data_IF_407061852198
#
_entry.id   IF_407061852198
#
_cell.length_a   1.000
_cell.length_b   1.000
_cell.length_c   1.000
_cell.angle_alpha   90.00
_cell.angle_beta   90.00
_cell.angle_gamma   90.00
#
_symmetry.space_group_name_H-M   'P 1'
#
loop_
_entity.id
_entity.type
_entity.pdbx_description
1 polymer ?
#
# COMPACT_ATOMS: atom_id res chain seq x y z
N UNK A 1 -34.85 31.70 -30.76
CA UNK A 1 -34.90 30.38 -30.14
C UNK A 1 -35.86 30.91 -28.66
N UNK A 2 -37.18 29.53 -29.21
CA UNK A 2 -38.20 30.15 -28.01
C UNK A 2 -38.45 29.36 -27.17
N UNK A 3 -38.10 30.44 -25.54
CA UNK A 3 -38.38 29.49 -24.47
C UNK A 3 -39.31 29.19 -24.19
N UNK A 4 -38.98 27.50 -24.07
CA UNK A 4 -39.94 26.27 -23.16
C UNK A 4 -39.99 26.59 -22.03
N UNK A 5 -40.74 27.98 -21.58
CA UNK A 5 -41.09 27.22 -19.97
C UNK A 5 -41.64 26.35 -19.54
N UNK A 6 -40.89 25.55 -18.79
CA UNK A 6 -41.79 24.20 -18.43
C UNK A 6 -42.28 24.59 -17.00
N UNK A 7 -43.09 23.54 -16.97
CA UNK A 7 -44.28 23.43 -15.75
C UNK A 7 -43.40 23.55 -14.48
N UNK A 8 -43.72 24.22 -13.45
CA UNK A 8 -43.02 24.43 -12.26
C UNK A 8 -43.55 22.81 -11.54
N UNK A 9 -42.78 22.16 -10.95
CA UNK A 9 -42.57 20.78 -10.28
C UNK A 9 -42.22 21.32 -8.46
N UNK A 10 -42.28 20.05 -7.78
CA UNK A 10 -41.97 20.00 -6.76
C UNK A 10 -40.44 19.66 -6.90
N UNK A 11 -39.37 20.14 -5.39
CA UNK A 11 -38.32 19.70 -5.75
C UNK A 11 -38.09 18.09 -5.18
N UNK A 12 -37.57 17.30 -5.13
CA UNK A 12 -37.26 15.82 -4.58
C UNK A 12 -36.75 15.78 -3.50
N UNK A 13 -36.07 16.84 -3.18
CA UNK A 13 -34.94 17.21 -2.05
C UNK A 13 -35.46 18.28 -0.63
N UNK A 14 -36.18 18.71 -1.28
CA UNK A 14 -36.79 19.78 -0.17
C UNK A 14 -38.78 20.42 0.02
N UNK A 15 -38.80 19.61 -1.05
CA UNK A 15 -40.37 19.36 -1.07
C UNK A 15 -41.05 20.99 -2.28
N UNK A 16 -40.06 22.25 -2.08
CA UNK A 16 -40.88 22.70 -2.73
C UNK A 16 -40.99 23.07 -4.26
N UNK A 17 -41.92 24.36 -4.56
CA UNK A 17 -41.88 24.38 -5.82
C UNK A 17 -40.90 25.08 -6.80
N UNK A 18 -40.53 24.42 -7.88
CA UNK A 18 -39.31 25.14 -8.87
C UNK A 18 -39.72 24.86 -9.97
N UNK A 19 -39.24 25.90 -10.69
CA UNK A 19 -39.37 26.09 -12.37
C UNK A 19 -38.34 25.13 -13.06
N UNK A 20 -38.15 24.05 -13.47
CA UNK A 20 -36.78 23.61 -14.00
C UNK A 20 -36.13 24.19 -14.96
N UNK A 21 -35.35 23.83 -15.48
CA UNK A 21 -33.88 24.47 -16.93
C UNK A 21 -34.21 23.54 -17.97
N UNK A 22 -34.66 21.61 -17.39
CA UNK A 22 -34.96 20.76 -18.45
C UNK A 22 -35.89 19.78 -17.59
N UNK A 23 -36.33 19.04 -18.29
CA UNK A 23 -37.89 18.26 -18.20
C UNK A 23 -37.10 17.12 -16.78
N UNK A 24 -35.78 16.97 -16.87
CA UNK A 24 -35.44 15.66 -16.25
C UNK A 24 -34.62 16.36 -15.18
N UNK A 25 -35.12 17.70 -14.75
CA UNK A 25 -34.05 18.11 -13.78
C UNK A 25 -34.91 17.81 -12.64
N UNK A 26 -34.13 17.32 -11.08
CA UNK A 26 -35.55 16.42 -10.11
C UNK A 26 -35.15 17.90 -9.02
N UNK A 27 -34.12 18.74 -9.05
CA UNK A 27 -33.86 19.10 -7.75
C UNK A 27 -33.85 21.02 -7.76
N UNK A 28 -34.42 22.11 -7.07
CA UNK A 28 -34.03 22.93 -7.05
C UNK A 28 -32.97 24.02 -7.15
N UNK A 29 -32.28 23.06 -7.03
CA UNK A 29 -30.86 23.40 -6.49
C UNK A 29 -29.84 21.96 -6.09
N UNK A 30 -28.43 22.32 -6.76
CA UNK A 30 -27.52 21.87 -5.94
C UNK A 30 -27.79 20.61 -4.75
N UNK A 31 -27.59 22.22 -3.79
CA UNK A 31 -27.80 21.55 -2.38
C UNK A 31 -28.31 20.77 -2.17
N UNK A 32 -29.90 21.30 -2.80
CA UNK A 32 -31.17 19.99 -2.66
C UNK A 32 -31.29 18.61 -2.77
N UNK A 33 -30.51 18.60 -4.23
CA UNK A 33 -29.61 17.17 -4.97
C UNK A 33 -28.39 16.59 -3.76
N UNK A 34 -27.54 17.13 -3.29
CA UNK A 34 -26.75 16.59 -2.53
C UNK A 34 -27.50 16.29 -0.98
N UNK A 35 -28.47 16.96 -0.70
CA UNK A 35 -28.84 16.71 1.01
C UNK A 35 -29.93 15.33 0.77
N UNK A 36 -30.67 15.36 -0.37
CA UNK A 36 -31.70 14.26 -0.76
C UNK A 36 -30.66 13.20 -0.82
N UNK A 37 -29.57 12.87 -1.42
CA UNK A 37 -28.80 11.57 -1.27
C UNK A 37 -28.11 11.27 -0.44
N UNK A 38 -27.45 12.48 0.70
CA UNK A 38 -26.86 12.15 1.72
C UNK A 38 -28.00 11.29 2.68
N UNK A 39 -29.57 12.25 3.05
CA UNK A 39 -30.14 11.40 3.65
C UNK A 39 -30.42 9.64 3.21
N UNK A 40 -30.46 9.77 1.74
CA UNK A 40 -31.15 8.46 1.31
C UNK A 40 -29.74 7.52 1.32
N UNK A 41 -28.71 7.90 1.75
CA UNK A 41 -27.66 6.82 2.15
C UNK A 41 -27.75 6.68 3.35
N UNK A 42 -27.96 7.93 4.34
CA UNK A 42 -27.83 7.52 5.90
C UNK A 42 -29.30 6.65 5.99
N UNK A 43 -30.00 6.63 5.25
CA UNK A 43 -31.08 5.30 5.50
C UNK A 43 -30.97 4.07 5.32
N UNK A 44 -30.50 4.26 3.85
CA UNK A 44 -30.30 3.02 3.56
C UNK A 44 -29.02 1.97 3.95
N UNK A 45 -27.85 2.90 4.84
CA UNK A 45 -26.85 2.01 5.16
C UNK A 45 -26.73 2.13 7.00
N UNK A 46 -27.84 2.72 7.44
CA UNK A 46 -27.77 3.04 9.01
C UNK A 46 -26.70 3.90 9.44
N UNK A 47 -26.24 4.59 8.46
CA UNK A 47 -25.23 5.41 8.99
C UNK A 47 -25.28 6.28 9.96
N UNK A 48 -25.38 6.34 11.20
CA UNK A 48 -25.12 7.28 12.14
C UNK A 48 -24.58 8.16 12.16
N UNK A 49 -24.44 9.61 12.65
CA UNK A 49 -23.37 10.69 12.26
C UNK A 49 -21.89 10.07 13.59
N UNK A 50 -20.81 10.40 13.31
CA UNK A 50 -20.33 10.49 14.33
C UNK A 50 -20.66 10.72 15.54
N UNK A 51 -20.94 11.73 15.41
CA UNK A 51 -21.38 12.98 16.12
C UNK A 51 -22.64 12.70 17.23
N UNK A 52 -23.58 12.07 16.81
CA UNK A 52 -24.78 11.38 17.19
C UNK A 52 -24.67 10.17 18.08
N UNK A 53 -23.20 9.59 17.83
CA UNK A 53 -23.11 8.45 18.59
C UNK A 53 -23.12 8.74 19.80
N UNK A 54 -23.27 7.32 21.18
CA UNK A 54 -22.85 7.91 22.17
C UNK A 54 -21.23 7.92 23.11
N UNK A 55 -21.38 8.36 24.41
CA UNK A 55 -19.84 8.50 24.18
C UNK A 55 -19.31 6.70 24.42
N UNK A 56 -20.10 5.71 24.99
CA UNK A 56 -19.73 4.05 25.22
C UNK A 56 -19.46 3.88 23.61
N UNK A 57 -19.74 4.27 22.66
CA UNK A 57 -19.86 3.99 20.89
C UNK A 57 -18.33 4.69 20.68
N UNK A 58 -18.31 5.98 21.31
CA UNK A 58 -17.14 6.79 20.83
C UNK A 58 -15.88 6.35 21.90
N UNK A 59 -16.10 5.44 22.92
CA UNK A 59 -15.02 5.20 23.73
C UNK A 59 -13.57 4.32 23.01
N UNK A 60 -12.75 4.50 22.98
CA UNK A 60 -11.31 4.23 22.96
C UNK A 60 -10.36 3.31 23.79
N UNK A 61 -9.41 2.59 22.97
CA UNK A 61 -8.22 2.17 24.50
C UNK A 61 -7.53 2.99 23.47
N UNK A 62 -6.47 3.37 24.36
CA UNK A 62 -5.28 4.04 23.70
C UNK A 62 -4.02 3.04 23.23
N UNK A 63 -3.39 2.75 21.82
CA UNK A 63 -2.54 1.78 22.06
C UNK A 63 -1.18 1.72 22.62
N UNK A 64 -1.33 3.16 22.75
CA UNK A 64 0.63 3.51 23.16
C UNK A 64 0.58 3.97 25.24
N UNK A 65 -0.55 4.14 26.00
CA UNK A 65 -0.78 3.81 27.23
C UNK A 65 -1.67 2.98 27.77
N UNK A 66 -2.78 2.46 26.65
CA UNK A 66 -3.83 1.55 27.39
C UNK A 66 -4.97 2.22 27.94
N UNK A 67 -5.09 3.44 27.49
CA UNK A 67 -6.23 4.45 28.77
C UNK A 67 -7.06 4.80 28.01
N UNK A 68 -8.42 4.25 27.89
CA UNK A 68 -9.77 4.42 27.56
C UNK A 68 -10.51 5.53 27.67
N UNK A 69 -10.43 7.00 26.24
CA UNK A 69 -10.49 7.82 26.17
C UNK A 69 -12.04 7.97 25.27
N UNK A 70 -12.60 9.27 25.19
CA UNK A 70 -14.27 9.25 24.28
C UNK A 70 -13.26 9.84 23.18
N UNK A 71 -13.57 9.65 22.23
CA UNK A 71 -12.91 9.85 20.64
C UNK A 71 -13.73 11.35 20.35
N UNK A 72 -13.04 12.13 19.57
CA UNK A 72 -13.79 13.55 19.04
C UNK A 72 -14.09 13.22 17.66
N UNK A 73 -14.05 11.77 16.75
CA UNK A 73 -13.95 11.82 15.94
C UNK A 73 -13.36 10.40 15.36
N UNK A 74 -14.25 9.88 14.34
CA UNK A 74 -14.05 8.46 13.84
C UNK A 74 -12.21 8.08 13.77
N UNK A 75 -11.75 9.15 13.36
CA UNK A 75 -10.00 8.65 12.98
C UNK A 75 -9.37 8.52 14.64
N UNK A 76 -9.36 9.20 15.27
CA UNK A 76 -8.68 9.22 16.79
C UNK A 76 -9.01 8.11 16.97
N UNK A 77 -7.48 7.57 17.31
CA UNK A 77 -6.51 6.30 17.49
C UNK A 77 -5.83 6.64 19.50
N UNK A 78 -5.65 7.71 19.37
CA UNK A 78 -4.53 8.12 20.69
C UNK A 78 -5.04 9.15 21.47
N UNK A 79 -5.16 9.08 22.74
CA UNK A 79 -5.61 9.73 23.61
C UNK A 79 -5.40 11.37 23.83
N UNK A 80 -4.33 11.56 23.26
CA UNK A 80 -3.30 12.80 23.52
C UNK A 80 -2.31 12.47 22.12
N UNK A 81 -1.69 14.10 21.97
CA UNK A 81 -0.95 14.51 20.69
C UNK A 81 0.50 14.00 21.40
N UNK A 82 0.61 13.64 22.31
CA UNK A 82 1.47 13.28 23.22
C UNK A 82 2.13 11.33 22.98
N UNK A 83 0.68 10.19 23.15
CA UNK A 83 0.90 9.35 22.78
C UNK A 83 1.14 8.96 21.06
N UNK A 84 0.27 10.21 20.42
CA UNK A 84 1.03 10.32 19.07
C UNK A 84 2.29 10.22 18.75
N UNK A 85 2.78 11.03 19.33
CA UNK A 85 4.04 11.39 18.77
C UNK A 85 5.01 10.13 19.08
N UNK A 86 4.54 9.38 20.53
CA UNK A 86 5.00 8.66 20.88
C UNK A 86 5.22 7.64 20.24
N UNK A 87 3.92 6.69 19.51
CA UNK A 87 3.46 5.84 18.84
C UNK A 87 4.23 6.38 17.25
N UNK A 88 4.29 7.45 16.89
CA UNK A 88 5.18 7.56 15.77
C UNK A 88 6.68 7.33 15.91
N UNK A 89 7.27 8.10 16.99
CA UNK A 89 8.78 7.92 16.80
C UNK A 89 9.24 6.25 17.22
N UNK A 90 8.27 5.35 18.24
CA UNK A 90 8.68 3.90 18.07
C UNK A 90 8.69 3.08 16.46
N UNK A 91 7.64 3.84 15.87
CA UNK A 91 7.11 3.04 14.46
C UNK A 91 8.88 3.57 13.57
N UNK A 92 9.28 4.82 14.07
CA UNK A 92 10.52 5.16 13.17
C UNK A 92 11.54 4.33 13.60
N UNK A 93 11.67 4.78 14.97
CA UNK A 93 13.22 3.48 15.44
C UNK A 93 12.92 1.84 14.89
N UNK A 94 11.70 1.16 14.78
CA UNK A 94 11.38 0.05 14.60
C UNK A 94 11.77 -0.03 12.84
N UNK A 95 11.47 0.79 12.04
CA UNK A 95 11.42 0.97 10.53
C UNK A 95 13.28 1.07 10.51
N UNK A 96 13.73 1.83 11.15
CA UNK A 96 15.50 1.65 11.48
C UNK A 96 16.41 0.83 11.42
N UNK A 97 15.63 -0.04 12.55
CA UNK A 97 16.57 -0.81 13.01
C UNK A 97 16.19 -2.27 11.55
N UNK A 98 14.50 -2.60 11.10
CA UNK A 98 14.43 -3.40 9.93
C UNK A 98 15.18 -2.91 8.90
N UNK A 99 14.97 -1.64 8.78
CA UNK A 99 16.05 -1.23 7.46
C UNK A 99 17.72 -1.91 7.70
N UNK A 100 18.30 -1.68 8.86
CA UNK A 100 19.51 -2.21 9.07
C UNK A 100 19.81 -3.10 8.75
N UNK A 101 18.86 -3.92 9.21
CA UNK A 101 18.89 -5.62 9.43
C UNK A 101 18.77 -6.05 7.91
N UNK A 102 17.95 -5.36 7.08
CA UNK A 102 17.78 -6.17 5.62
C UNK A 102 19.07 -5.71 5.22
N UNK A 103 19.54 -4.59 5.14
CA UNK A 103 20.82 -4.06 4.45
C UNK A 103 21.86 -4.68 4.96
N UNK A 104 22.42 -5.43 6.12
CA UNK A 104 22.99 -6.74 6.66
C UNK A 104 23.06 -7.96 6.04
N UNK A 105 21.50 -8.42 6.10
CA UNK A 105 21.28 -9.73 5.21
C UNK A 105 21.80 -9.08 3.62
N UNK A 106 21.34 -8.52 2.97
CA UNK A 106 21.81 -8.18 1.63
C UNK A 106 23.14 -8.21 1.13
N UNK A 107 24.16 -7.68 2.40
CA UNK A 107 25.35 -7.49 2.49
C UNK A 107 26.04 -8.87 2.54
N UNK A 108 25.32 -9.48 3.37
CA UNK A 108 25.65 -10.97 3.70
C UNK A 108 25.20 -12.08 2.14
N UNK A 109 24.56 -11.60 2.24
CA UNK A 109 24.09 -12.41 0.67
C UNK A 109 24.71 -12.02 -0.50
N UNK A 110 25.52 -11.10 -0.74
CA UNK A 110 26.35 -10.26 -1.67
C UNK A 110 27.52 -11.13 -1.33
N UNK A 111 28.27 -11.15 -0.14
CA UNK A 111 29.24 -11.95 -0.09
C UNK A 111 29.44 -13.16 -0.01
N UNK A 112 28.11 -13.82 0.72
CA UNK A 112 27.98 -15.64 0.44
C UNK A 112 28.35 -15.81 -1.29
N UNK A 113 27.53 -15.43 -2.09
CA UNK A 113 27.34 -15.27 -3.96
C UNK A 113 28.68 -15.32 -4.17
N UNK A 114 29.34 -13.94 -3.80
CA UNK A 114 31.11 -13.63 -4.12
C UNK A 114 31.92 -14.83 -3.93
N UNK A 115 31.62 -15.21 -2.48
CA UNK A 115 32.78 -16.35 -2.01
C UNK A 115 32.25 -17.63 -2.92
N UNK A 116 31.09 -18.03 -3.06
CA UNK A 116 30.83 -19.02 -3.96
C UNK A 116 31.41 -18.69 -5.85
N UNK A 117 31.30 -17.99 -5.90
CA UNK A 117 31.54 -17.43 -7.40
C UNK A 117 33.67 -17.47 -7.55
N UNK A 118 34.43 -17.14 -6.49
CA UNK A 118 35.50 -17.34 -6.45
C UNK A 118 36.11 -18.51 -6.21
N UNK A 119 35.80 -19.70 -5.94
CA UNK A 119 36.40 -20.84 -5.73
C UNK A 119 36.38 -21.65 -6.89
N UNK A 120 35.30 -21.41 -8.31
CA UNK A 120 35.24 -22.24 -8.94
C UNK A 120 35.94 -21.98 -10.29
N UNK A 121 36.59 -20.60 -10.11
CA UNK A 121 37.50 -19.53 -11.39
C UNK A 121 39.22 -20.21 -10.35
N UNK A 122 39.32 -20.25 -9.10
CA UNK A 122 40.07 -20.89 -8.76
C UNK A 122 41.06 -22.07 -8.50
N UNK A 123 40.26 -22.77 -8.55
CA UNK A 123 40.45 -23.96 -8.74
C UNK A 123 40.81 -24.52 -10.12
N UNK A 124 39.70 -24.26 -10.85
CA UNK A 124 40.10 -24.22 -12.62
C UNK A 124 41.37 -23.54 -12.79
N UNK A 125 41.74 -22.48 -12.43
CA UNK A 125 42.96 -21.63 -12.40
C UNK A 125 44.14 -22.44 -11.89
N UNK A 126 43.95 -23.25 -10.66
CA UNK A 126 45.23 -23.84 -10.11
C UNK A 126 45.36 -25.27 -10.96
N UNK A 127 44.55 -25.69 -11.13
CA UNK A 127 43.99 -27.05 -12.71
C UNK A 127 45.08 -27.09 -13.45
N UNK A 128 44.82 -25.69 -14.48
CA UNK A 128 45.55 -25.01 -15.63
C UNK A 128 47.33 -24.78 -15.05
N UNK A 129 47.11 -24.45 -13.97
CA UNK A 129 48.94 -24.44 -13.32
C UNK A 129 49.73 -25.46 -13.24
N UNK A 130 48.61 -26.70 -13.21
CA UNK A 130 49.01 -27.90 -12.55
C UNK A 130 49.79 -29.16 -14.02
N UNK A 131 48.85 -28.38 -14.35
CA UNK A 131 49.16 -29.10 -16.32
C UNK A 131 50.30 -28.35 -17.17
N UNK A 132 50.92 -27.08 -16.34
CA UNK A 132 51.47 -26.14 -16.83
C UNK A 132 51.07 -25.50 -17.98
N UNK A 133 49.91 -25.24 -18.53
CA UNK A 133 48.86 -24.50 -19.62
C UNK A 133 48.14 -23.28 -19.05
N UNK A 134 48.00 -22.12 -19.55
CA UNK A 134 47.38 -21.15 -19.55
C UNK A 134 45.78 -21.53 -19.03
N UNK A 135 44.87 -20.65 -18.57
CA UNK A 135 43.22 -20.81 -17.63
C UNK A 135 42.65 -20.83 -19.40
N UNK A 136 42.52 -19.99 -20.41
CA UNK A 136 42.35 -19.83 -21.32
C UNK A 136 42.14 -21.07 -22.10
N UNK A 137 43.44 -21.74 -22.33
CA UNK A 137 43.68 -22.89 -23.08
C UNK A 137 42.83 -24.12 -22.29
N UNK A 138 43.35 -24.24 -20.91
CA UNK A 138 42.22 -25.47 -19.94
C UNK A 138 40.95 -25.39 -20.30
N UNK A 139 40.42 -24.34 -20.07
CA UNK A 139 38.79 -24.34 -20.54
C UNK A 139 38.54 -24.83 -21.66
N UNK A 140 39.26 -23.85 -22.65
CA UNK A 140 38.67 -24.27 -24.13
C UNK A 140 39.24 -26.42 -23.80
N UNK A 141 39.75 -26.99 -24.02
CA UNK A 141 39.73 -27.97 -23.58
C UNK A 141 38.57 -28.80 -23.01
N UNK A 142 38.30 -28.29 -21.40
CA UNK A 142 37.24 -29.04 -20.61
C UNK A 142 36.12 -28.72 -21.46
N UNK A 143 35.76 -27.65 -22.55
CA UNK A 143 34.75 -27.43 -22.95
C UNK A 143 34.56 -28.51 -24.61
N UNK A 144 35.28 -28.21 -24.63
CA UNK A 144 35.73 -29.59 -25.79
C UNK A 144 35.68 -30.75 -25.59
N UNK A 145 36.04 -31.41 -24.40
CA UNK A 145 35.60 -32.68 -23.82
C UNK A 145 33.75 -32.79 -23.30
N UNK A 146 33.08 -31.65 -22.86
CA UNK A 146 32.36 -31.85 -22.57
C UNK A 146 31.18 -32.01 -23.31
N UNK A 147 31.75 -31.32 -24.73
CA UNK A 147 31.06 -31.34 -26.11
C UNK A 147 31.00 -32.69 -26.79
N UNK A 148 32.12 -33.19 -26.81
CA UNK A 148 32.21 -34.50 -27.03
C UNK A 148 31.59 -35.61 -26.17
N UNK A 149 31.56 -35.24 -24.79
CA UNK A 149 30.74 -36.40 -23.75
C UNK A 149 29.37 -36.04 -24.07
N UNK A 150 28.84 -34.79 -24.44
CA UNK A 150 27.42 -34.91 -24.72
C UNK A 150 26.80 -35.59 -26.18
N UNK A 151 27.73 -35.30 -27.30
CA UNK A 151 27.68 -36.18 -28.53
C UNK A 151 28.03 -37.66 -28.45
N UNK A 152 28.48 -38.23 -27.41
CA UNK A 152 28.62 -39.90 -27.09
C UNK A 152 27.37 -40.25 -26.71
N UNK A 153 26.18 -39.61 -26.15
CA UNK A 153 24.84 -39.64 -25.27
C UNK A 153 23.84 -40.12 -26.06
N UNK A 154 24.38 -39.68 -27.14
CA UNK A 154 22.78 -39.71 -28.42
C UNK A 154 23.16 -40.90 -29.22
#
# INVERSE_FOLDING_TARGET
MKDVHLPKKHCKGCGRFFTPHCTQELYCSDACRTAYHHRKYQKRHGVTLWREKSEAERTRVCPQCGISFVAKNAMQLYCSLQCRLDANRKSARQRERQQTQNMREVREARKKRESLHVSHIDEAAAKAREMGMSYGKYKAIVRIEAMHADFRRD
#
